data_IF_709491216338
#
_entry.id   IF_709491216338
#
_cell.length_a   1.000
_cell.length_b   1.000
_cell.length_c   1.000
_cell.angle_alpha   90.00
_cell.angle_beta   90.00
_cell.angle_gamma   90.00
#
_symmetry.space_group_name_H-M   'P 1'
#
loop_
_entity.id
_entity.type
_entity.pdbx_description
1 polymer ?
#
# COMPACT_ATOMS: atom_id res chain seq x y z
N UNK A 1 3.60 -6.25 18.23
CA UNK A 1 3.70 -7.47 17.68
C UNK A 1 4.18 -7.38 15.61
N UNK A 2 5.11 -7.92 15.67
CA UNK A 2 5.65 -7.30 14.29
C UNK A 2 4.67 -8.02 13.15
N UNK A 3 4.32 -7.35 12.35
CA UNK A 3 3.46 -7.23 11.16
C UNK A 3 3.70 -7.45 9.90
N UNK A 4 4.02 -8.23 8.41
CA UNK A 4 4.38 -7.13 7.05
C UNK A 4 3.39 -7.75 6.10
N UNK A 5 3.01 -6.86 4.76
CA UNK A 5 2.94 -7.79 4.08
C UNK A 5 3.19 -7.33 2.73
N UNK A 6 2.85 -8.01 1.90
CA UNK A 6 3.61 -7.81 0.13
C UNK A 6 2.79 -7.68 -0.84
N UNK A 7 2.56 -7.08 -1.78
CA UNK A 7 2.24 -6.99 -2.69
C UNK A 7 2.93 -6.72 -3.96
N UNK A 8 2.71 -8.20 -4.96
CA UNK A 8 3.64 -8.11 -6.21
C UNK A 8 3.34 -6.99 -7.16
N UNK A 9 3.74 -6.74 -7.59
CA UNK A 9 3.64 -5.48 -8.88
C UNK A 9 3.84 -6.46 -10.42
N UNK A 10 4.51 -7.70 -9.99
CA UNK A 10 5.39 -7.87 -11.69
C UNK A 10 6.33 -7.21 -11.69
N UNK A 11 6.50 -7.31 -12.90
CA UNK A 11 7.76 -6.49 -13.40
C UNK A 11 7.93 -4.94 -13.02
N UNK A 12 7.03 -4.33 -12.52
CA UNK A 12 7.37 -3.34 -11.58
C UNK A 12 7.84 -3.40 -10.18
N UNK A 13 8.04 -4.73 -9.30
CA UNK A 13 8.57 -4.46 -8.21
C UNK A 13 7.58 -4.70 -7.29
N UNK A 14 7.43 -4.29 -6.05
CA UNK A 14 7.03 -4.81 -5.05
C UNK A 14 6.58 -3.77 -3.88
N UNK A 15 5.41 -4.07 -3.01
CA UNK A 15 4.76 -3.03 -2.13
C UNK A 15 4.57 -3.44 -0.81
N UNK A 16 5.83 -3.42 0.04
CA UNK A 16 5.46 -4.04 1.37
C UNK A 16 4.97 -3.16 2.49
N UNK A 17 4.02 -3.55 3.06
CA UNK A 17 3.59 -2.87 4.66
C UNK A 17 4.31 -3.67 5.41
N UNK A 18 4.51 -2.82 6.60
CA UNK A 18 5.25 -3.42 8.19
C UNK A 18 4.83 -2.68 9.19
N UNK A 19 4.52 -3.14 10.17
CA UNK A 19 4.33 -2.77 10.83
C UNK A 19 5.34 -2.78 12.92
N UNK A 20 5.80 -1.99 12.61
CA UNK A 20 7.53 -1.95 13.73
C UNK A 20 6.31 -0.79 15.07
N UNK A 21 7.89 -0.96 16.07
CA UNK A 21 6.92 -0.57 17.16
C UNK A 21 6.81 1.28 16.99
N UNK A 22 7.96 1.46 15.67
CA UNK A 22 8.13 3.22 15.51
C UNK A 22 6.34 3.07 14.71
N UNK A 23 5.28 2.36 14.02
CA UNK A 23 4.46 2.57 13.52
C UNK A 23 4.40 2.16 11.86
N UNK A 24 3.58 2.30 11.35
CA UNK A 24 3.72 1.42 10.05
C UNK A 24 4.56 2.13 9.26
N UNK A 25 5.47 1.55 7.86
CA UNK A 25 5.90 1.79 7.00
C UNK A 25 5.88 1.20 5.62
N UNK A 26 5.44 1.67 4.95
CA UNK A 26 5.60 1.40 3.62
C UNK A 26 6.64 1.83 2.49
N UNK A 27 6.80 0.16 1.90
CA UNK A 27 8.21 0.64 1.11
C UNK A 27 7.83 -0.04 0.10
N UNK A 28 8.06 1.04 -1.20
CA UNK A 28 8.18 0.60 -2.55
C UNK A 28 9.35 -0.04 -3.11
N UNK A 29 9.33 -1.14 -3.95
CA UNK A 29 10.59 -1.80 -4.33
C UNK A 29 10.36 -2.05 -6.09
N UNK A 30 11.59 -1.16 -6.62
CA UNK A 30 11.68 -1.16 -8.07
C UNK A 30 13.12 -1.57 -8.34
N UNK A 31 13.11 -2.35 -9.65
CA UNK A 31 14.70 -2.82 -10.11
C UNK A 31 15.65 -2.01 -9.55
N UNK A 32 16.75 -2.31 -9.00
CA UNK A 32 17.74 -1.43 -8.41
C UNK A 32 17.20 0.10 -7.54
N UNK A 33 15.91 -0.24 -6.66
CA UNK A 33 15.87 1.20 -6.32
C UNK A 33 14.92 0.48 -5.12
N UNK A 34 14.71 1.45 -3.91
CA UNK A 34 13.77 1.02 -2.91
C UNK A 34 12.93 2.22 -2.34
N UNK A 35 12.08 2.87 -1.53
CA UNK A 35 11.79 3.88 -1.27
C UNK A 35 11.05 3.30 0.30
N UNK A 36 10.83 4.31 1.07
CA UNK A 36 10.38 3.16 2.67
C UNK A 36 9.80 5.00 2.94
N UNK A 37 8.71 4.71 3.56
CA UNK A 37 8.25 5.94 4.31
C UNK A 37 7.48 5.46 5.32
N UNK A 38 7.88 6.15 6.64
CA UNK A 38 6.55 5.85 7.57
C UNK A 38 5.33 6.57 7.03
N UNK A 39 3.72 6.08 8.05
CA UNK A 39 2.54 6.73 7.79
C UNK A 39 2.03 6.25 9.02
N UNK A 40 1.51 7.57 9.31
CA UNK A 40 0.41 7.98 11.14
C UNK A 40 -0.34 7.21 10.41
N UNK A 41 -1.23 7.19 11.35
CA UNK A 41 -2.41 6.33 11.17
C UNK A 41 -3.44 7.21 10.49
N UNK A 42 -3.52 8.14 10.37
CA UNK A 42 -4.36 9.09 9.52
C UNK A 42 -4.28 9.10 8.30
N UNK A 43 -2.95 8.72 7.70
CA UNK A 43 -2.20 9.03 6.56
C UNK A 43 -2.84 7.42 6.20
N UNK A 44 -2.77 6.42 7.12
CA UNK A 44 -3.13 5.09 6.46
C UNK A 44 -4.34 5.03 5.80
N UNK A 45 -5.71 5.45 7.02
CA UNK A 45 -6.94 5.68 6.79
C UNK A 45 -7.00 6.20 5.62
N UNK A 46 -6.41 7.40 5.21
CA UNK A 46 -6.81 8.10 3.97
C UNK A 46 -6.34 6.77 2.73
N UNK A 47 -5.16 6.59 2.93
CA UNK A 47 -5.01 5.58 1.64
C UNK A 47 -5.98 4.61 1.63
N UNK A 48 -6.37 3.57 2.49
CA UNK A 48 -7.23 2.93 2.47
C UNK A 48 -8.80 3.61 1.90
N UNK A 49 -8.98 4.77 2.17
CA UNK A 49 -10.41 5.20 1.66
C UNK A 49 -10.14 5.39 -0.28
N UNK A 50 -8.84 6.31 -0.39
CA UNK A 50 -8.50 6.50 -1.84
C UNK A 50 -8.49 4.96 -2.03
N UNK A 51 -8.37 3.50 -2.10
CA UNK A 51 -8.23 2.94 -2.61
C UNK A 51 -9.67 2.26 -2.84
N UNK A 52 -10.31 2.29 -1.76
CA UNK A 52 -11.82 2.03 -1.75
C UNK A 52 -12.39 2.53 -2.91
N UNK A 53 -12.30 3.99 -2.77
CA UNK A 53 -12.95 5.16 -4.02
C UNK A 53 -12.39 4.12 -5.00
N UNK A 54 -11.56 4.23 -5.81
CA UNK A 54 -10.82 4.11 -6.71
C UNK A 54 -11.71 2.13 -7.33
N UNK A 55 -11.81 1.43 -6.27
CA UNK A 55 -12.78 0.17 -6.31
C UNK A 55 -14.09 0.23 -6.75
N UNK A 56 -14.69 1.44 -6.34
CA UNK A 56 -16.11 1.42 -6.03
C UNK A 56 -16.08 2.18 -7.58
N UNK A 57 -15.85 2.85 -8.07
CA UNK A 57 -15.99 3.30 -9.02
C UNK A 57 -15.27 1.93 -10.29
N UNK A 58 -14.01 1.76 -10.23
CA UNK A 58 -14.16 0.36 -10.71
C UNK A 58 -15.10 -0.71 -11.56
N UNK A 59 -15.55 -0.85 -10.10
CA UNK A 59 -16.72 -2.02 -10.06
C UNK A 59 -17.85 -1.22 -10.29
N UNK A 60 -18.51 -0.01 -10.89
CA UNK A 60 -19.53 0.46 -11.22
C UNK A 60 -19.36 0.19 -12.52
N UNK A 61 -17.93 0.74 -13.36
CA UNK A 61 -17.86 0.43 -14.76
C UNK A 61 -18.20 -0.68 -15.25
N UNK A 62 -17.36 -1.86 -14.27
CA UNK A 62 -17.91 -3.29 -14.42
C UNK A 62 -19.35 -3.70 -14.84
N UNK A 63 -20.13 -2.97 -14.02
CA UNK A 63 -21.83 -3.46 -14.03
C UNK A 63 -22.20 -2.70 -15.32
N UNK A 64 -21.58 -2.09 -16.15
CA UNK A 64 -22.59 -2.14 -17.46
C UNK A 64 -22.19 -3.00 -18.37
#
# INVERSE_FOLDING_TARGET
>A
MEWNSSIELGQYGRITLSDYESGLWLTLWKTGAHCSSPLTREQAIALRDCLNQWLVKESEHASI
#
